data_IF_828046217361
#
_entry.id   IF_828046217361
#
_cell.length_a   1.000
_cell.length_b   1.000
_cell.length_c   1.000
_cell.angle_alpha   90.00
_cell.angle_beta   90.00
_cell.angle_gamma   90.00
#
_symmetry.space_group_name_H-M   'P 1'
#
loop_
_entity.id
_entity.type
_entity.pdbx_description
1 polymer ?
#
# COMPACT_ATOMS: atom_id res chain seq x y z
N UNK A 1 39.78 45.65 -25.64
CA UNK A 1 39.35 44.44 -25.51
C UNK A 1 40.70 43.22 -25.06
N UNK A 2 41.36 43.94 -23.75
CA UNK A 2 42.25 43.16 -23.28
C UNK A 2 42.35 43.01 -22.18
N UNK A 3 41.62 43.49 -21.24
CA UNK A 3 41.31 43.10 -20.02
C UNK A 3 40.18 41.89 -19.87
N UNK A 4 39.38 41.67 -20.28
CA UNK A 4 38.59 40.33 -20.04
C UNK A 4 39.74 38.75 -20.48
N UNK A 5 40.25 39.04 -21.06
CA UNK A 5 41.64 37.76 -21.19
C UNK A 5 42.75 37.42 -19.85
N UNK A 6 42.66 38.84 -19.26
CA UNK A 6 43.65 38.46 -18.17
C UNK A 6 42.89 38.15 -16.87
N UNK A 7 41.42 38.57 -16.49
CA UNK A 7 40.60 38.09 -15.52
C UNK A 7 40.33 36.71 -15.52
N UNK A 8 39.75 36.25 -16.67
CA UNK A 8 39.72 34.70 -16.83
C UNK A 8 41.48 33.90 -17.27
N UNK A 9 42.29 34.19 -17.43
CA UNK A 9 43.47 33.30 -16.42
C UNK A 9 44.02 33.44 -15.56
N UNK A 10 43.85 34.66 -14.67
CA UNK A 10 43.90 34.69 -13.25
C UNK A 10 42.83 33.55 -12.53
N UNK A 11 41.61 34.04 -12.88
CA UNK A 11 40.55 33.17 -12.20
C UNK A 11 41.49 31.50 -12.76
N UNK A 12 41.51 30.99 -13.67
CA UNK A 12 41.68 30.14 -14.06
C UNK A 12 43.43 28.71 -13.40
N UNK A 13 44.63 30.62 -13.19
CA UNK A 13 45.15 30.26 -12.43
C UNK A 13 45.20 29.55 -11.05
N UNK A 14 44.13 30.73 -10.68
CA UNK A 14 43.92 30.45 -8.97
C UNK A 14 43.03 29.24 -8.84
N UNK A 15 42.19 28.94 -9.75
CA UNK A 15 41.59 27.14 -9.91
C UNK A 15 42.63 26.22 -9.70
N UNK A 16 44.13 26.22 -10.51
CA UNK A 16 44.91 25.19 -10.78
C UNK A 16 45.42 25.21 -9.70
N UNK A 17 46.05 26.83 -8.74
CA UNK A 17 46.49 26.28 -7.36
C UNK A 17 45.45 26.19 -6.23
N UNK A 18 44.16 26.22 -6.61
CA UNK A 18 43.24 25.48 -5.60
C UNK A 18 43.01 23.89 -5.52
N UNK A 19 43.44 23.55 -6.68
CA UNK A 19 43.11 22.20 -6.77
C UNK A 19 44.32 21.51 -6.53
N UNK A 20 45.94 22.10 -7.21
CA UNK A 20 47.27 21.55 -6.22
C UNK A 20 46.92 21.56 -4.90
N UNK A 21 46.32 22.82 -4.18
CA UNK A 21 46.29 22.48 -2.78
C UNK A 21 45.44 21.99 -2.06
N UNK A 22 44.24 21.28 -3.13
CA UNK A 22 43.48 20.13 -2.01
C UNK A 22 44.11 18.67 -3.01
N UNK A 23 44.67 18.38 -3.86
CA UNK A 23 45.64 17.08 -3.75
C UNK A 23 46.53 16.65 -3.14
N UNK A 24 47.06 17.70 -2.82
CA UNK A 24 47.96 17.16 -1.34
C UNK A 24 47.85 16.35 -0.46
N UNK A 25 46.57 16.78 0.25
CA UNK A 25 46.10 16.79 1.58
C UNK A 25 45.75 14.65 1.87
N UNK A 26 45.36 13.92 0.59
CA UNK A 26 45.43 12.80 0.71
C UNK A 26 46.53 11.59 0.29
N UNK A 27 47.41 11.80 0.54
CA UNK A 27 48.72 11.22 0.56
C UNK A 27 49.40 10.92 1.55
N UNK A 28 49.03 11.47 2.93
CA UNK A 28 49.43 11.55 4.28
C UNK A 28 48.59 10.61 5.26
N UNK A 29 49.22 9.17 5.38
CA UNK A 29 48.97 8.25 5.90
C UNK A 29 47.87 7.42 6.42
N UNK A 30 47.48 6.44 5.27
CA UNK A 30 47.09 5.38 5.79
C UNK A 30 47.91 4.13 6.46
N UNK A 31 48.69 4.91 7.84
CA UNK A 31 49.97 4.24 8.43
C UNK A 31 48.57 3.68 9.16
N UNK A 32 48.36 2.61 8.95
CA UNK A 32 47.67 1.18 9.80
C UNK A 32 48.54 0.48 11.22
N UNK A 33 50.19 1.39 11.22
CA UNK A 33 50.75 1.02 12.37
C UNK A 33 51.16 2.51 13.00
N UNK A 34 50.42 2.82 14.11
CA UNK A 34 50.45 3.24 15.24
C UNK A 34 51.77 3.28 15.75
N UNK A 35 52.51 4.33 15.72
CA UNK A 35 54.14 4.13 16.94
C UNK A 35 53.80 3.20 17.88
N UNK A 36 54.84 2.66 18.66
CA UNK A 36 54.74 1.84 20.07
C UNK A 36 54.56 3.14 21.27
N UNK A 37 54.96 4.17 20.90
CA UNK A 37 54.58 5.46 22.08
C UNK A 37 53.58 5.97 22.27
N UNK A 38 53.00 6.49 21.00
CA UNK A 38 51.30 6.34 20.57
C UNK A 38 49.98 4.95 21.50
N UNK A 39 50.40 3.71 20.99
CA UNK A 39 50.05 2.59 21.38
C UNK A 39 50.48 2.88 22.86
N UNK A 40 51.43 3.30 23.76
CA UNK A 40 51.54 2.80 25.06
C UNK A 40 50.59 4.41 25.80
N UNK A 41 50.60 5.18 25.29
CA UNK A 41 49.83 6.74 25.59
C UNK A 41 48.06 5.83 25.86
N UNK A 42 47.82 5.44 24.79
CA UNK A 42 46.06 5.02 24.54
C UNK A 42 45.97 3.70 25.69
N UNK A 43 47.00 2.98 25.84
CA UNK A 43 47.23 1.72 26.93
C UNK A 43 47.12 2.56 28.39
N UNK A 44 47.64 4.05 28.27
CA UNK A 44 47.52 4.03 29.60
C UNK A 44 46.71 4.46 29.70
N UNK A 45 46.02 5.70 28.81
CA UNK A 45 44.86 6.23 29.25
C UNK A 45 43.29 5.15 29.43
N UNK A 46 43.99 4.25 28.44
CA UNK A 46 42.54 2.85 28.33
C UNK A 46 43.27 2.27 30.38
N UNK A 47 43.92 2.11 30.49
CA UNK A 47 44.46 1.83 31.85
C UNK A 47 43.89 2.56 33.29
N UNK A 48 43.60 3.95 33.27
CA UNK A 48 43.34 4.82 34.15
C UNK A 48 42.30 5.15 34.25
N UNK A 49 41.40 4.70 33.12
CA UNK A 49 39.62 4.60 33.25
C UNK A 49 39.23 3.95 32.70
N UNK A 50 39.27 2.60 33.12
CA UNK A 50 38.74 1.24 32.56
C UNK A 50 37.16 1.68 32.72
N UNK A 51 36.36 1.89 33.74
CA UNK A 51 35.27 2.67 33.76
C UNK A 51 34.60 3.47 33.06
N UNK A 52 35.42 4.31 32.29
CA UNK A 52 34.73 5.54 31.53
C UNK A 52 34.63 4.79 29.78
N UNK A 53 35.85 4.12 29.48
CA UNK A 53 35.97 2.88 28.47
C UNK A 53 34.25 1.73 28.15
N UNK A 54 34.31 1.41 29.22
CA UNK A 54 32.56 0.65 29.25
C UNK A 54 31.51 1.74 29.01
N UNK A 55 31.40 2.48 29.71
CA UNK A 55 30.50 3.25 29.67
C UNK A 55 30.76 4.09 28.40
N UNK A 56 31.55 4.60 27.52
CA UNK A 56 31.60 5.15 26.02
C UNK A 56 31.10 3.84 25.13
N UNK A 57 31.80 2.38 25.41
CA UNK A 57 31.49 1.38 24.79
C UNK A 57 29.54 0.82 24.59
N UNK A 58 29.05 0.82 25.83
CA UNK A 58 28.21 1.25 26.15
C UNK A 58 27.01 2.01 25.44
N UNK A 59 27.20 3.65 25.36
CA UNK A 59 26.55 4.76 25.04
C UNK A 59 26.82 4.34 23.69
N UNK A 60 27.87 3.72 22.83
CA UNK A 60 28.07 3.05 21.44
C UNK A 60 27.19 2.50 21.10
N UNK A 61 27.02 1.14 21.34
CA UNK A 61 26.46 -0.19 21.34
C UNK A 61 24.73 0.76 21.85
N UNK A 62 24.15 1.31 22.46
CA UNK A 62 22.81 2.24 22.94
C UNK A 62 22.48 3.17 21.50
N UNK A 63 23.38 4.11 21.23
CA UNK A 63 23.45 5.13 19.90
C UNK A 63 23.08 4.16 18.92
N UNK A 64 23.96 2.89 18.21
CA UNK A 64 23.63 2.21 17.24
C UNK A 64 22.45 1.85 17.30
N UNK A 65 22.05 1.17 19.04
CA UNK A 65 20.43 0.19 18.64
C UNK A 65 19.47 1.53 18.24
N UNK A 66 19.54 2.55 18.76
CA UNK A 66 18.70 3.73 18.47
C UNK A 66 18.40 4.00 17.03
N UNK A 67 19.52 4.23 16.25
CA UNK A 67 19.67 4.28 14.75
C UNK A 67 19.11 3.09 14.38
N UNK A 68 19.16 1.94 14.65
CA UNK A 68 18.64 0.47 13.83
C UNK A 68 17.13 0.63 14.41
N UNK A 69 16.41 0.83 15.41
CA UNK A 69 15.03 1.13 15.78
C UNK A 69 14.32 2.55 14.90
N UNK A 70 15.32 3.99 14.77
CA UNK A 70 14.61 4.61 14.08
C UNK A 70 14.43 4.36 12.43
N UNK A 71 15.98 3.82 11.51
CA UNK A 71 15.82 2.81 10.23
C UNK A 71 14.45 2.24 10.37
N UNK A 72 14.07 1.38 11.07
CA UNK A 72 12.83 0.52 11.39
C UNK A 72 11.92 0.94 11.23
N UNK A 73 11.45 2.20 12.28
CA UNK A 73 10.41 3.16 12.44
C UNK A 73 9.82 3.87 11.29
N UNK A 74 11.41 4.14 10.38
CA UNK A 74 11.17 5.05 9.31
C UNK A 74 10.67 4.41 7.93
N UNK A 75 11.18 3.07 7.63
CA UNK A 75 11.06 2.02 6.78
C UNK A 75 9.12 1.44 7.42
N UNK A 76 8.62 1.67 8.38
CA UNK A 76 7.65 1.53 8.71
C UNK A 76 6.16 2.22 8.53
N UNK A 77 7.16 3.62 8.48
CA UNK A 77 6.05 4.78 8.47
C UNK A 77 6.08 4.94 6.78
N UNK A 78 7.03 4.80 6.58
CA UNK A 78 6.79 4.68 4.56
C UNK A 78 6.01 3.73 4.06
N UNK A 79 5.57 2.37 4.61
CA UNK A 79 5.20 1.45 4.40
C UNK A 79 3.92 1.94 4.98
N UNK A 80 3.26 2.21 5.64
CA UNK A 80 1.65 3.21 6.15
C UNK A 80 1.70 3.83 5.14
N UNK A 81 2.45 4.81 4.84
CA UNK A 81 2.03 6.08 4.32
C UNK A 81 2.04 5.63 2.49
N UNK A 82 2.62 4.88 1.86
CA UNK A 82 2.03 3.87 0.86
C UNK A 82 0.59 3.41 0.87
N UNK A 83 0.68 2.63 2.07
CA UNK A 83 -0.86 2.28 1.83
C UNK A 83 -1.73 3.50 1.57
N UNK A 84 -1.71 4.19 2.78
CA UNK A 84 -2.67 5.04 2.87
C UNK A 84 -3.18 6.23 0.99
N UNK A 85 -1.80 6.29 0.72
CA UNK A 85 -1.72 6.41 -0.56
C UNK A 85 -2.44 5.37 -1.48
N UNK A 86 -2.56 4.52 -1.68
CA UNK A 86 -3.22 3.41 -2.46
C UNK A 86 -4.43 3.40 -1.55
N UNK A 87 -4.75 3.36 -0.50
CA UNK A 87 -6.67 3.58 0.02
C UNK A 87 -6.98 5.04 -0.72
N UNK A 88 -6.47 6.28 -0.65
CA UNK A 88 -6.79 7.29 -1.20
C UNK A 88 -6.84 7.19 -2.45
N UNK A 89 -6.04 6.62 -3.38
CA UNK A 89 -6.26 6.33 -4.72
C UNK A 89 -7.26 5.55 -5.16
N UNK A 90 -7.76 4.28 -4.50
CA UNK A 90 -8.54 3.34 -4.51
C UNK A 90 -9.88 3.81 -4.69
N UNK A 91 -10.04 4.72 -3.57
CA UNK A 91 -11.24 5.32 -2.92
C UNK A 91 -11.74 6.65 -4.08
N UNK A 92 -10.59 7.56 -4.89
CA UNK A 92 -11.00 8.42 -6.07
C UNK A 92 -11.26 7.28 -6.98
N UNK A 93 -10.80 6.42 -7.24
CA UNK A 93 -11.07 5.50 -8.18
C UNK A 93 -12.67 4.92 -8.32
N UNK A 94 -12.67 4.76 -6.84
CA UNK A 94 -14.67 4.10 -6.50
C UNK A 94 -15.83 5.05 -6.62
N UNK A 95 -15.36 6.56 -6.40
CA UNK A 95 -15.48 7.89 -6.71
C UNK A 95 -15.69 7.27 -8.18
N UNK A 96 -15.03 8.00 -9.35
CA UNK A 96 -14.65 8.24 -10.40
C UNK A 96 -15.34 6.72 -11.07
N UNK A 97 -15.65 5.81 -10.73
CA UNK A 97 -16.48 4.56 -11.47
C UNK A 97 -18.20 5.11 -10.84
N UNK A 98 -18.20 5.25 -10.18
CA UNK A 98 -19.63 5.61 -9.64
C UNK A 98 -20.00 6.85 -10.28
N UNK A 99 -19.45 7.96 -10.74
CA UNK A 99 -19.53 8.97 -11.52
C UNK A 99 -19.70 8.89 -12.84
N UNK A 100 -19.01 7.55 -13.36
CA UNK A 100 -18.74 7.59 -14.47
C UNK A 100 -20.26 6.34 -14.72
N UNK A 101 -20.71 5.47 -14.01
CA UNK A 101 -21.74 4.53 -14.21
C UNK A 101 -23.53 5.38 -13.96
N UNK A 102 -22.69 6.58 -13.56
CA UNK A 102 -24.13 7.62 -13.66
C UNK A 102 -24.51 8.26 -14.95
N UNK A 103 -23.30 8.88 -14.81
CA UNK A 103 -22.73 9.29 -16.27
C UNK A 103 -23.61 8.77 -17.68
N UNK A 104 -23.34 7.81 -17.93
CA UNK A 104 -23.93 6.70 -18.77
C UNK A 104 -25.39 6.01 -18.83
N UNK A 105 -25.57 6.31 -17.30
CA UNK A 105 -27.33 6.10 -16.93
C UNK A 105 -28.52 7.18 -17.90
N UNK A 106 -27.86 8.04 -18.14
CA UNK A 106 -28.63 8.90 -18.78
C UNK A 106 -28.58 9.08 -20.74
N UNK A 107 -27.87 8.28 -21.36
CA UNK A 107 -27.90 8.13 -22.66
C UNK A 107 -27.53 6.86 -22.84
N UNK A 108 -28.10 5.67 -23.18
CA UNK A 108 -27.63 4.50 -24.14
C UNK A 108 -28.52 3.36 -23.60
N UNK A 109 -30.07 3.39 -24.30
CA UNK A 109 -29.83 1.87 -24.45
C UNK A 109 -29.38 0.93 -25.07
N UNK A 110 -29.50 -0.60 -24.52
CA UNK A 110 -28.95 -1.46 -25.30
C UNK A 110 -27.70 -1.76 -25.41
N UNK A 111 -26.64 -2.28 -24.62
CA UNK A 111 -25.23 -3.05 -24.92
C UNK A 111 -25.85 -4.18 -24.00
N UNK A 112 -25.86 -5.62 -24.53
CA UNK A 112 -25.52 -6.89 -23.59
C UNK A 112 -24.07 -7.19 -23.22
N UNK A 113 -23.65 -6.59 -22.04
CA UNK A 113 -22.60 -6.99 -21.39
C UNK A 113 -23.36 -8.43 -20.47
N UNK A 114 -23.59 -9.66 -21.20
CA UNK A 114 -23.52 -10.67 -20.91
C UNK A 114 -21.80 -11.01 -19.80
N UNK A 115 -21.91 -10.58 -18.91
CA UNK A 115 -20.88 -11.28 -18.32
C UNK A 115 -21.53 -12.44 -17.48
N UNK A 116 -21.40 -13.98 -18.30
CA UNK A 116 -21.67 -15.43 -17.91
C UNK A 116 -20.73 -15.67 -16.95
N UNK A 117 -21.38 -15.16 -15.63
CA UNK A 117 -21.22 -15.58 -14.08
C UNK A 117 -21.72 -17.02 -14.50
N UNK A 118 -20.75 -18.20 -14.33
CA UNK A 118 -21.38 -19.43 -14.01
C UNK A 118 -21.45 -19.13 -12.43
N UNK A 119 -22.87 -18.68 -12.30
CA UNK A 119 -23.77 -18.77 -11.10
C UNK A 119 -23.50 -20.45 -10.26
N UNK A 120 -23.22 -20.39 -9.40
CA UNK A 120 -23.33 -21.10 -8.71
C UNK A 120 -24.49 -21.25 -7.77
N UNK A 121 -25.62 -22.03 -8.35
CA UNK A 121 -27.18 -22.05 -7.47
C UNK A 121 -26.97 -21.96 -6.00
N UNK A 122 -25.81 -22.96 -5.64
CA UNK A 122 -25.60 -23.77 -4.14
C UNK A 122 -25.16 -22.96 -3.50
N UNK A 123 -24.57 -21.45 -3.97
CA UNK A 123 -24.32 -19.87 -2.76
C UNK A 123 -25.33 -19.45 -2.53
N UNK A 124 -26.13 -19.48 -2.62
CA UNK A 124 -27.36 -18.55 -2.47
C UNK A 124 -27.95 -18.78 -1.13
N UNK A 125 -28.27 -17.58 -0.58
CA UNK A 125 -28.56 -17.84 0.94
C UNK A 125 -29.88 -17.01 1.03
N UNK A 126 -30.96 -17.43 1.16
CA UNK A 126 -32.25 -16.54 1.88
C UNK A 126 -32.12 -16.27 3.01
N UNK A 127 -32.01 -15.45 3.25
CA UNK A 127 -32.12 -14.43 4.42
C UNK A 127 -33.17 -13.62 4.61
N UNK A 128 -34.07 -13.75 4.28
CA UNK A 128 -35.81 -13.00 4.48
C UNK A 128 -36.28 -13.11 3.76
N UNK A 129 -37.72 -12.94 3.97
CA UNK A 129 -39.05 -12.75 3.11
C UNK A 129 -39.71 -11.57 4.28
N UNK A 130 -40.42 -10.83 3.38
CA UNK A 130 -40.82 -9.96 3.70
C UNK A 130 -42.41 -9.27 2.76
N UNK A 131 -43.55 -9.04 3.65
CA UNK A 131 -44.09 -8.28 2.72
C UNK A 131 -44.59 -7.37 3.12
N UNK A 132 -44.67 -6.45 1.86
CA UNK A 132 -44.59 -5.25 2.28
C UNK A 132 -46.35 -4.33 1.62
N UNK A 133 -46.88 -3.58 1.42
CA UNK A 133 -47.76 -3.56 0.59
C UNK A 133 -47.81 -3.57 -0.81
N UNK A 134 -46.68 -3.33 -1.14
CA UNK A 134 -46.45 -3.72 -2.82
C UNK A 134 -45.73 -4.94 -2.96
N UNK A 135 -46.28 -5.77 -2.76
CA UNK A 135 -45.68 -7.74 -2.79
C UNK A 135 -44.76 -7.64 -1.80
N UNK A 136 -44.38 -9.30 -2.40
CA UNK A 136 -43.77 -9.91 -1.23
C UNK A 136 -42.09 -9.77 -1.92
N UNK A 137 -41.76 -9.40 -0.73
CA UNK A 137 -39.80 -9.40 -0.98
C UNK A 137 -38.83 -10.19 -0.54
N UNK A 138 -37.70 -10.72 -1.35
CA UNK A 138 -36.97 -11.47 -0.18
C UNK A 138 -35.53 -11.06 -0.55
N UNK A 139 -34.93 -11.08 0.63
CA UNK A 139 -33.57 -11.14 0.88
C UNK A 139 -32.62 -12.26 0.28
N UNK A 140 -31.75 -12.07 -0.66
CA UNK A 140 -30.71 -13.45 -0.99
C UNK A 140 -29.25 -12.48 -0.65
N UNK A 141 -28.52 -13.84 -0.55
CA UNK A 141 -26.90 -13.45 -0.37
C UNK A 141 -26.24 -14.08 -1.46
N UNK A 142 -25.61 -13.99 -1.68
CA UNK A 142 -24.70 -14.59 -2.88
C UNK A 142 -22.80 -13.79 -2.46
N UNK A 143 -22.04 -14.96 -1.64
CA UNK A 143 -21.21 -14.54 -1.50
C UNK A 143 -21.36 -13.03 -0.34
N UNK A 144 -20.43 -12.07 -1.18
CA UNK A 144 -20.37 -10.88 -0.07
C UNK A 144 -21.72 -9.88 -0.40
N UNK A 145 -21.86 -10.32 -1.76
CA UNK A 145 -23.26 -9.42 -2.25
C UNK A 145 -24.77 -9.82 -1.85
N UNK A 146 -25.75 -8.68 -1.70
CA UNK A 146 -26.98 -9.13 -1.05
C UNK A 146 -27.62 -8.40 -1.79
N UNK A 147 -28.85 -9.22 -2.55
CA UNK A 147 -30.18 -8.98 -3.65
C UNK A 147 -31.25 -8.80 -2.68
N UNK A 148 -31.87 -7.64 -2.88
CA UNK A 148 -33.41 -7.36 -2.76
C UNK A 148 -33.78 -7.50 -3.97
N UNK A 149 -34.96 -8.92 -3.84
CA UNK A 149 -35.79 -9.56 -5.34
C UNK A 149 -37.65 -9.13 -4.68
N UNK A 150 -37.87 -9.16 -6.00
CA UNK A 150 -39.33 -9.52 -5.96
C UNK A 150 -39.54 -11.10 -7.07
N UNK A 151 -40.75 -11.04 -6.97
CA UNK A 151 -41.40 -11.90 -7.95
C UNK A 151 -41.23 -11.94 -9.29
N UNK A 152 -40.77 -12.92 -10.32
CA UNK A 152 -40.23 -12.43 -11.65
C UNK A 152 -39.48 -11.48 -11.97
N UNK A 153 -38.29 -11.50 -10.85
CA UNK A 153 -36.80 -10.20 -10.97
C UNK A 153 -35.93 -11.58 -11.97
N UNK A 154 -34.83 -10.95 -13.19
CA UNK A 154 -34.23 -11.79 -12.77
C UNK A 154 -32.55 -10.92 -12.28
N UNK A 155 -32.04 -12.09 -11.63
CA UNK A 155 -30.89 -11.86 -11.41
C UNK A 155 -29.93 -12.24 -12.18
N UNK A 156 -28.41 -11.57 -11.93
CA UNK A 156 -27.58 -11.84 -12.95
C UNK A 156 -27.81 -12.52 -14.27
N UNK A 157 -28.31 -11.81 -14.88
CA UNK A 157 -28.94 -11.86 -16.44
C UNK A 157 -30.15 -12.93 -16.49
N UNK A 158 -29.63 -13.76 -16.27
CA UNK A 158 -30.15 -15.16 -16.11
C UNK A 158 -31.47 -15.75 -15.42
N UNK A 159 -30.79 -15.39 -14.12
CA UNK A 159 -31.78 -16.59 -13.10
C UNK A 159 -32.91 -16.07 -12.66
N UNK A 160 -34.23 -16.54 -13.08
CA UNK A 160 -35.38 -16.39 -12.87
C UNK A 160 -35.74 -16.23 -11.62
N UNK A 161 -36.86 -15.17 -10.52
CA UNK A 161 -37.04 -15.95 -9.52
C UNK A 161 -38.29 -15.80 -9.13
N UNK A 162 -38.94 -16.56 -8.07
CA UNK A 162 -39.70 -16.92 -8.10
C UNK A 162 -39.89 -16.92 -6.45
N UNK A 163 -40.98 -15.89 -6.08
CA UNK A 163 -40.78 -15.72 -4.88
C UNK A 163 -41.90 -15.85 -3.85
N UNK A 164 -42.22 -17.16 -3.04
CA UNK A 164 -43.35 -17.42 -2.25
C UNK A 164 -43.25 -17.52 -1.15
N UNK A 165 -44.44 -17.23 -0.15
CA UNK A 165 -44.47 -16.26 1.52
C UNK A 165 -43.68 -17.44 2.22
N UNK A 166 -42.70 -18.58 1.60
CA UNK A 166 -41.85 -19.65 3.08
C UNK A 166 -40.77 -20.27 2.08
N UNK A 167 -40.62 -19.85 0.54
CA UNK A 167 -39.50 -20.26 -0.12
C UNK A 167 -39.22 -19.97 -1.35
N UNK A 168 -38.14 -19.60 -1.78
CA UNK A 168 -37.48 -18.92 -3.28
C UNK A 168 -37.09 -19.94 -4.06
N UNK A 169 -37.67 -19.50 -5.64
CA UNK A 169 -37.61 -20.33 -6.48
C UNK A 169 -36.29 -20.06 -7.51
N UNK A 170 -35.08 -20.53 -7.18
CA UNK A 170 -34.71 -19.74 -8.26
C UNK A 170 -34.45 -21.07 -9.52
N UNK A 171 -34.45 -20.34 -10.93
CA UNK A 171 -34.52 -21.25 -12.05
C UNK A 171 -33.55 -20.63 -13.63
N UNK A 172 -32.24 -21.07 -13.84
CA UNK A 172 -31.34 -20.77 -14.39
C UNK A 172 -31.79 -22.13 -15.49
N UNK A 173 -31.93 -21.90 -16.47
CA UNK A 173 -31.62 -23.04 -18.00
C UNK A 173 -32.08 -23.82 -17.72
N UNK A 174 -33.29 -23.94 -16.88
CA UNK A 174 -34.17 -24.94 -16.62
C UNK A 174 -33.83 -26.04 -15.06
N UNK A 175 -32.83 -25.59 -14.91
CA UNK A 175 -32.27 -25.97 -13.53
C UNK A 175 -32.93 -25.57 -12.54
N UNK A 176 -34.15 -25.72 -11.62
CA UNK A 176 -34.69 -25.15 -10.33
C UNK A 176 -33.77 -25.79 -9.00
N UNK A 177 -33.61 -24.53 -8.41
CA UNK A 177 -33.03 -24.63 -7.04
C UNK A 177 -33.93 -23.54 -5.90
N UNK A 178 -34.54 -24.80 -5.23
CA UNK A 178 -35.45 -24.18 -4.16
C UNK A 178 -34.78 -23.70 -2.80
N UNK A 179 -34.87 -22.73 -1.98
CA UNK A 179 -33.97 -22.26 -1.21
C UNK A 179 -35.16 -22.21 -0.07
N UNK A 180 -35.38 -22.17 1.24
CA UNK A 180 -36.12 -22.59 1.80
C UNK A 180 -35.15 -21.84 3.32
N UNK A 181 -36.21 -20.84 4.08
CA UNK A 181 -35.72 -20.50 5.47
C UNK A 181 -35.21 -21.59 6.18
N UNK A 182 -34.19 -21.59 6.73
CA UNK A 182 -33.55 -22.63 7.76
C UNK A 182 -32.96 -23.60 7.19
N UNK A 183 -32.69 -24.21 6.39
CA UNK A 183 -31.51 -24.92 5.48
C UNK A 183 -30.13 -24.42 5.69
N UNK A 184 -29.87 -25.17 7.25
CA UNK A 184 -28.35 -25.31 7.22
C UNK A 184 -27.66 -26.82 6.54
#
# INVERSE_FOLDING_TARGET
MNNCKHTLLVVLLCLICAFEAYAEDDEEKESYLRTPEEQRQLLTEHAVFPEEGRQHQQLALSLRNQRLLEAQAESRARQLQFQLQAAQALHAIRQLSVVVDSSELQTSDESNNEVSYQTDLKRFRLLGIWRRSNGVRAKLAYGEHLFTVKHGDRLLGNIVVHVNTHKVVLNIDGKRHELSMGGF
#
